data_IF_125412474796
#
_entry.id   IF_125412474796
#
_cell.length_a   1.000
_cell.length_b   1.000
_cell.length_c   1.000
_cell.angle_alpha   90.00
_cell.angle_beta   90.00
_cell.angle_gamma   90.00
#
_symmetry.space_group_name_H-M   'P 1'
#
loop_
_entity.id
_entity.type
_entity.pdbx_description
1 polymer ?
#
# COMPACT_ATOMS: atom_id res chain seq x y z
N UNK A 1 21.29 11.24 41.73
CA UNK A 1 21.47 10.97 40.21
C UNK A 1 20.27 11.03 39.78
N UNK A 2 20.14 12.25 38.70
CA UNK A 2 18.91 11.55 37.52
C UNK A 2 18.97 11.11 36.41
N UNK A 3 18.54 10.64 35.63
CA UNK A 3 18.57 9.67 34.74
C UNK A 3 18.67 9.86 32.86
N UNK A 4 18.92 9.20 32.48
CA UNK A 4 19.84 9.46 31.13
C UNK A 4 18.89 9.28 30.22
N UNK A 5 18.86 10.53 29.43
CA UNK A 5 18.16 10.92 28.45
C UNK A 5 18.39 11.31 27.18
N UNK A 6 19.56 10.16 26.67
CA UNK A 6 19.82 10.56 25.74
C UNK A 6 19.76 9.51 24.06
N UNK A 7 19.03 8.28 23.94
CA UNK A 7 19.03 7.43 23.06
C UNK A 7 18.06 8.09 22.32
N UNK A 8 16.55 8.92 23.02
CA UNK A 8 15.49 9.08 22.13
C UNK A 8 15.45 10.40 21.06
N UNK A 9 17.11 11.03 20.54
CA UNK A 9 16.48 12.09 20.18
C UNK A 9 17.56 11.42 19.06
N UNK A 10 18.29 10.54 18.68
CA UNK A 10 18.69 9.99 17.89
C UNK A 10 18.32 9.00 16.74
N UNK A 11 17.01 8.44 17.59
CA UNK A 11 16.16 7.45 16.70
C UNK A 11 15.01 8.50 15.91
N UNK A 12 14.45 9.81 16.45
CA UNK A 12 13.61 10.55 15.86
C UNK A 12 14.26 11.90 14.68
N UNK A 13 15.63 11.60 14.66
CA UNK A 13 16.38 11.98 13.87
C UNK A 13 16.40 11.06 12.64
N UNK A 14 16.58 9.93 12.89
CA UNK A 14 16.82 9.19 11.34
C UNK A 14 15.33 8.85 10.93
N UNK A 15 14.17 8.92 11.88
CA UNK A 15 13.03 8.67 11.07
C UNK A 15 12.64 9.56 10.38
N UNK A 16 12.89 11.17 10.41
CA UNK A 16 12.65 12.18 9.90
C UNK A 16 13.96 11.99 8.79
N UNK A 17 14.86 11.70 8.44
CA UNK A 17 15.64 11.79 7.49
C UNK A 17 15.01 10.77 6.63
N UNK A 18 14.83 9.25 7.38
CA UNK A 18 13.84 8.27 6.43
C UNK A 18 12.58 8.97 5.87
N UNK A 19 11.98 9.12 6.43
CA UNK A 19 10.59 10.35 5.70
C UNK A 19 10.94 10.81 4.36
N UNK A 20 12.45 11.56 4.77
CA UNK A 20 12.79 12.39 3.87
C UNK A 20 13.20 11.65 2.28
N UNK A 21 14.12 10.68 3.13
CA UNK A 21 14.65 9.70 1.78
C UNK A 21 13.36 9.41 1.09
N UNK A 22 12.63 8.38 1.58
CA UNK A 22 11.52 8.44 0.96
C UNK A 22 10.13 9.19 0.21
N UNK A 23 10.10 10.09 0.47
CA UNK A 23 9.80 11.52 0.01
C UNK A 23 10.13 11.83 -1.74
N UNK A 24 11.65 11.23 -1.22
CA UNK A 24 12.33 12.24 -2.40
C UNK A 24 12.41 10.83 -3.59
N UNK A 25 12.19 9.65 -3.40
CA UNK A 25 12.04 8.55 -4.04
C UNK A 25 13.46 7.95 -4.48
N UNK A 26 14.67 8.30 -3.71
CA UNK A 26 15.66 7.66 -4.18
C UNK A 26 15.46 6.08 -4.28
N UNK A 27 16.73 5.08 -4.98
CA UNK A 27 16.53 3.55 -4.96
C UNK A 27 17.44 3.10 -4.09
N UNK A 28 17.06 2.77 -2.66
CA UNK A 28 17.81 2.74 -1.70
C UNK A 28 18.16 1.35 -1.58
N UNK A 29 19.56 1.45 -2.00
CA UNK A 29 19.81 -0.33 -1.75
C UNK A 29 20.28 -0.75 -0.51
N UNK A 30 20.67 0.07 0.34
CA UNK A 30 20.74 0.17 1.47
C UNK A 30 19.29 -0.04 2.88
N UNK A 31 18.40 -0.44 2.19
CA UNK A 31 17.09 0.02 2.95
C UNK A 31 16.61 -1.27 3.96
N UNK A 32 17.00 -2.60 3.33
CA UNK A 32 17.37 -3.76 5.03
C UNK A 32 17.90 -3.65 5.94
N UNK A 33 18.64 -2.83 6.45
CA UNK A 33 19.53 -2.68 7.26
C UNK A 33 19.20 -1.41 8.24
N UNK A 34 18.87 -0.40 7.43
CA UNK A 34 17.78 0.57 8.46
C UNK A 34 16.46 0.47 8.62
N UNK A 35 15.66 -0.55 7.77
CA UNK A 35 14.14 -1.16 8.18
C UNK A 35 14.32 -1.87 9.48
N UNK A 36 15.57 -2.88 9.65
CA UNK A 36 16.08 -4.06 10.77
C UNK A 36 15.51 -3.45 12.15
N UNK A 37 17.00 -1.85 11.97
CA UNK A 37 17.17 -1.25 13.29
C UNK A 37 15.84 -0.19 13.95
N UNK A 38 14.81 -0.26 12.67
CA UNK A 38 13.68 0.87 12.85
C UNK A 38 12.57 0.18 13.21
N UNK A 39 12.43 -1.32 13.25
CA UNK A 39 11.37 -2.09 13.50
C UNK A 39 11.49 -2.44 14.83
N UNK A 40 12.58 -2.48 15.64
CA UNK A 40 12.72 -2.92 17.14
C UNK A 40 11.69 -1.81 18.04
N UNK A 41 11.76 -0.46 17.39
CA UNK A 41 11.41 0.60 18.36
C UNK A 41 10.07 1.72 18.01
N UNK A 42 9.58 1.65 16.66
CA UNK A 42 8.73 2.39 16.41
C UNK A 42 7.37 2.31 16.91
N UNK A 43 6.79 3.09 17.58
CA UNK A 43 5.45 2.90 18.30
C UNK A 43 4.20 3.70 17.09
N UNK A 44 2.75 3.36 17.33
CA UNK A 44 2.07 3.25 16.52
C UNK A 44 1.92 4.93 15.66
N UNK A 45 2.48 5.79 16.70
CA UNK A 45 1.62 7.01 16.15
C UNK A 45 2.89 7.32 15.25
N UNK A 46 4.07 6.43 15.16
CA UNK A 46 5.15 6.48 14.44
C UNK A 46 4.85 6.13 12.60
N UNK A 47 4.40 5.08 13.15
CA UNK A 47 3.76 4.12 11.84
C UNK A 47 2.89 5.17 10.92
N UNK A 48 1.42 4.98 11.51
CA UNK A 48 1.06 6.26 11.09
C UNK A 48 1.32 7.42 10.49
N UNK A 49 2.39 8.38 10.58
CA UNK A 49 2.57 9.40 10.18
C UNK A 49 3.73 9.04 9.37
N UNK A 50 4.36 7.75 9.36
CA UNK A 50 4.87 7.14 7.86
C UNK A 50 3.86 7.29 6.93
N UNK A 51 3.04 6.22 7.07
CA UNK A 51 1.79 5.87 6.14
C UNK A 51 1.03 7.12 5.87
N UNK A 52 0.86 8.00 6.42
CA UNK A 52 0.71 9.38 5.49
C UNK A 52 1.24 10.10 5.16
N UNK A 53 2.92 10.23 5.04
CA UNK A 53 3.83 10.90 4.39
C UNK A 53 3.35 9.85 2.99
N UNK A 54 3.77 8.66 3.08
CA UNK A 54 3.85 7.42 1.56
C UNK A 54 2.40 8.04 0.95
N UNK A 55 1.22 7.87 1.56
CA UNK A 55 -0.18 7.92 0.73
C UNK A 55 -0.24 9.32 0.09
N UNK A 56 0.57 10.63 0.42
CA UNK A 56 0.44 11.25 0.17
C UNK A 56 1.39 11.78 -0.65
N UNK A 57 2.47 10.95 -0.52
CA UNK A 57 3.62 11.11 -1.79
C UNK A 57 3.31 10.54 -3.10
N UNK A 58 2.15 9.24 -2.51
CA UNK A 58 1.89 8.38 -3.72
C UNK A 58 1.00 9.05 -4.34
N UNK A 59 -0.51 9.65 -3.94
CA UNK A 59 -1.13 11.14 -4.72
C UNK A 59 -0.52 12.13 -5.28
N UNK A 60 0.56 12.57 -5.06
CA UNK A 60 0.81 13.50 -5.46
C UNK A 60 1.76 12.95 -6.70
N UNK A 61 2.15 12.04 -6.71
CA UNK A 61 3.17 11.34 -7.92
C UNK A 61 2.22 10.98 -9.07
N UNK A 62 0.90 10.02 -8.30
CA UNK A 62 -0.11 9.75 -9.28
C UNK A 62 -1.08 11.08 -9.89
N UNK A 63 -0.75 12.05 -9.37
CA UNK A 63 -1.27 13.35 -10.24
C UNK A 63 -0.20 13.75 -11.35
N UNK A 64 0.86 13.69 -10.62
CA UNK A 64 1.91 14.67 -11.65
C UNK A 64 1.73 13.55 -12.82
N UNK A 65 2.26 11.92 -12.85
CA UNK A 65 2.29 11.30 -13.49
C UNK A 65 0.71 11.11 -14.41
N UNK A 66 -0.24 11.41 -14.39
CA UNK A 66 -1.70 11.41 -14.96
C UNK A 66 -1.89 13.03 -15.73
N UNK A 67 -1.47 14.08 -14.93
CA UNK A 67 -1.39 15.64 -15.19
C UNK A 67 -0.21 15.53 -16.33
N UNK A 68 0.68 14.98 -16.06
CA UNK A 68 2.13 14.54 -17.04
C UNK A 68 2.35 14.57 -18.65
N UNK A 69 1.14 14.10 -19.12
CA UNK A 69 0.71 13.68 -20.45
C UNK A 69 1.36 14.49 -21.52
N UNK A 70 2.09 15.75 -21.05
CA UNK A 70 3.04 16.70 -22.37
C UNK A 70 4.41 16.44 -22.51
N UNK A 71 4.95 15.47 -21.23
CA UNK A 71 6.52 14.82 -21.35
C UNK A 71 6.50 14.12 -20.71
N UNK A 72 7.08 13.19 -22.13
CA UNK A 72 7.71 11.71 -21.82
C UNK A 72 8.80 11.48 -20.28
N UNK A 73 9.59 12.19 -20.28
CA UNK A 73 10.76 12.65 -19.05
C UNK A 73 9.55 12.55 -17.86
N UNK A 74 8.59 13.41 -17.56
CA UNK A 74 8.02 13.77 -16.82
C UNK A 74 7.23 12.86 -16.06
N UNK A 75 6.85 12.33 -16.61
CA UNK A 75 5.75 10.85 -16.90
C UNK A 75 6.68 9.53 -16.39
N UNK A 76 7.82 9.57 -16.92
CA UNK A 76 8.61 8.54 -16.80
C UNK A 76 9.15 8.28 -15.22
N UNK A 77 9.98 10.08 -14.82
CA UNK A 77 10.45 9.87 -13.40
C UNK A 77 9.26 10.04 -12.44
N UNK A 78 7.73 10.24 -12.81
CA UNK A 78 6.58 10.08 -11.30
C UNK A 78 6.31 8.42 -11.23
N UNK A 79 6.43 8.17 -12.65
CA UNK A 79 6.11 6.17 -12.49
C UNK A 79 7.52 5.58 -11.42
N UNK A 80 8.68 6.14 -12.00
CA UNK A 80 10.07 5.45 -10.82
C UNK A 80 9.62 5.69 -9.18
N UNK A 81 9.11 6.92 -9.18
CA UNK A 81 8.52 7.48 -7.59
C UNK A 81 7.45 6.30 -7.33
N UNK A 82 6.84 6.46 -8.14
CA UNK A 82 5.58 5.57 -7.77
C UNK A 82 5.68 4.09 -7.31
N UNK A 83 6.28 4.08 -8.18
CA UNK A 83 6.78 2.28 -7.65
C UNK A 83 7.91 2.19 -6.53
N UNK A 84 8.71 3.20 -6.53
CA UNK A 84 9.71 3.13 -5.27
C UNK A 84 8.79 3.19 -3.84
N UNK A 85 7.62 3.93 -4.16
CA UNK A 85 6.89 4.43 -2.77
C UNK A 85 5.74 3.07 -2.70
N UNK A 86 5.13 2.08 -3.86
CA UNK A 86 5.00 0.64 -3.85
C UNK A 86 5.55 0.03 -3.12
N UNK A 87 7.08 -0.07 -3.15
CA UNK A 87 7.98 -0.78 -3.22
C UNK A 87 8.07 -0.65 -1.10
N UNK A 88 8.26 0.65 -1.27
CA UNK A 88 8.71 1.00 0.12
C UNK A 88 7.27 0.98 1.19
N UNK A 89 6.11 0.90 1.14
CA UNK A 89 4.83 0.19 1.52
C UNK A 89 4.90 -0.82 1.79
N UNK A 90 5.17 -2.12 0.93
CA UNK A 90 5.09 -3.06 0.93
C UNK A 90 5.77 -3.56 1.59
N UNK A 91 7.25 -3.21 2.22
CA UNK A 91 8.23 -3.14 3.11
C UNK A 91 8.45 -2.99 4.73
N UNK A 92 7.62 -1.96 4.11
CA UNK A 92 7.07 -1.40 5.76
C UNK A 92 6.04 -2.26 6.40
N UNK A 93 5.03 -2.75 5.56
CA UNK A 93 3.81 -3.54 6.36
C UNK A 93 4.72 -5.13 6.33
N UNK A 94 5.18 -5.54 5.46
CA UNK A 94 5.63 -6.86 5.64
C UNK A 94 6.53 -6.98 6.93
N UNK A 95 7.34 -6.10 7.49
CA UNK A 95 8.08 -6.13 8.50
C UNK A 95 7.72 -5.78 9.21
N UNK A 96 6.83 -5.01 9.47
CA UNK A 96 5.78 -3.85 10.69
C UNK A 96 4.57 -4.81 11.20
N UNK A 97 4.22 -5.89 10.21
CA UNK A 97 2.69 -5.97 10.27
C UNK A 97 2.44 -6.97 11.57
N UNK A 98 3.19 -7.40 12.46
CA UNK A 98 2.96 -7.46 14.11
C UNK A 98 2.83 -6.48 14.98
N UNK A 99 3.10 -5.53 14.41
CA UNK A 99 3.24 -4.18 15.17
C UNK A 99 1.72 -2.93 14.68
N UNK A 100 1.57 -3.53 13.98
CA UNK A 100 0.62 -2.39 12.93
C UNK A 100 -0.88 -2.37 14.00
N UNK A 101 -1.74 -1.90 14.29
CA UNK A 101 -2.65 -1.65 14.92
C UNK A 101 -3.95 -1.79 14.27
N UNK A 102 -4.88 -2.39 13.86
CA UNK A 102 -6.28 -2.67 13.24
C UNK A 102 -6.91 -1.60 12.24
N UNK A 103 -6.62 -0.39 12.88
CA UNK A 103 -7.14 0.93 12.47
C UNK A 103 -6.21 1.78 11.34
N UNK A 104 -4.83 1.22 11.66
CA UNK A 104 -3.74 1.77 10.94
C UNK A 104 -3.80 0.66 9.32
N UNK A 105 -3.87 -0.62 9.87
CA UNK A 105 -3.65 -1.41 8.66
C UNK A 105 -5.00 -1.14 7.84
N UNK A 106 -6.12 -0.19 8.18
CA UNK A 106 -7.23 -0.16 7.89
C UNK A 106 -7.42 1.08 6.72
N UNK A 107 -6.29 2.00 7.56
CA UNK A 107 -5.98 3.03 6.93
C UNK A 107 -5.17 2.59 5.33
N UNK A 108 -4.49 2.02 5.65
CA UNK A 108 -3.65 1.36 4.39
C UNK A 108 -4.07 0.65 2.94
N UNK A 109 -5.29 -0.32 3.60
CA UNK A 109 -6.21 -0.79 2.76
C UNK A 109 -7.50 0.17 2.07
N UNK A 110 -7.63 1.17 2.54
CA UNK A 110 -8.56 1.92 2.44
C UNK A 110 -7.96 2.67 1.21
N UNK A 111 -6.57 3.20 1.57
CA UNK A 111 -5.81 4.26 0.62
C UNK A 111 -5.46 3.25 -0.84
N UNK A 112 -4.83 1.56 -0.37
CA UNK A 112 -4.73 1.15 -1.45
C UNK A 112 -5.83 1.16 -2.58
N UNK A 113 -7.09 0.33 -2.08
CA UNK A 113 -8.82 0.54 -2.63
C UNK A 113 -9.15 1.76 -3.41
N UNK A 114 -8.39 3.01 -3.22
CA UNK A 114 -9.02 4.44 -3.19
C UNK A 114 -8.07 4.96 -4.56
N UNK A 115 -6.36 4.46 -4.45
CA UNK A 115 -5.45 4.50 -5.10
C UNK A 115 -5.44 3.74 -6.53
N UNK A 116 -5.90 2.26 -6.07
CA UNK A 116 -5.17 1.61 -7.52
C UNK A 116 -5.78 1.16 -8.65
N UNK A 117 -7.42 1.74 -8.34
CA UNK A 117 -8.29 1.99 -9.39
C UNK A 117 -7.77 3.20 -10.45
N UNK A 118 -7.62 2.86 -11.80
CA UNK A 118 -7.33 4.23 -12.88
C UNK A 118 -8.94 4.68 -13.28
N UNK A 119 -8.66 5.61 -14.42
CA UNK A 119 -9.76 6.24 -14.69
C UNK A 119 -10.58 5.30 -15.53
N UNK A 120 -10.24 4.00 -15.83
CA UNK A 120 -10.82 2.78 -16.87
C UNK A 120 -10.96 1.60 -16.26
N UNK A 121 -11.32 1.85 -15.02
CA UNK A 121 -11.37 0.96 -13.59
C UNK A 121 -10.56 -0.30 -13.90
N UNK A 122 -9.36 -0.22 -14.34
CA UNK A 122 -8.18 -0.80 -14.73
C UNK A 122 -6.92 -0.53 -13.43
N UNK A 123 -6.41 -1.85 -13.17
CA UNK A 123 -5.15 -1.48 -11.68
C UNK A 123 -4.11 -0.35 -12.22
N UNK A 124 -3.55 0.80 -11.91
CA UNK A 124 -2.70 1.36 -12.45
C UNK A 124 -1.56 0.59 -12.08
N UNK A 125 -0.98 0.52 -12.85
CA UNK A 125 0.07 -0.62 -13.07
C UNK A 125 1.44 -0.28 -12.22
N UNK A 126 1.72 1.49 -12.29
CA UNK A 126 2.96 1.90 -11.45
C UNK A 126 3.01 1.20 -10.03
N UNK A 127 1.98 0.93 -9.61
CA UNK A 127 1.50 0.49 -7.80
C UNK A 127 0.82 -0.34 -8.29
N UNK A 128 0.07 -1.16 -9.03
CA UNK A 128 -0.06 -2.54 -8.91
C UNK A 128 0.38 -3.58 -8.34
N UNK A 129 1.71 -4.18 -8.79
CA UNK A 129 2.20 -4.78 -8.16
C UNK A 129 2.81 -4.98 -6.80
N UNK A 130 3.18 -3.86 -6.30
CA UNK A 130 3.55 -3.83 -4.93
C UNK A 130 2.60 -3.56 -4.03
N UNK A 131 1.10 -2.76 -4.38
CA UNK A 131 -0.16 -2.63 -3.75
C UNK A 131 -0.72 -3.96 -3.34
N UNK A 132 -0.74 -4.81 -4.46
CA UNK A 132 -1.69 -6.48 -4.35
C UNK A 132 -0.68 -6.93 -3.55
N UNK A 133 0.64 -7.02 -3.25
CA UNK A 133 1.71 -7.91 -2.77
C UNK A 133 1.62 -7.53 -1.16
N UNK A 134 1.07 -5.98 -0.95
CA UNK A 134 0.64 -5.06 0.36
C UNK A 134 -0.79 -6.07 0.84
N UNK A 135 -1.76 -6.17 -0.17
CA UNK A 135 -2.59 -6.64 0.42
C UNK A 135 -2.89 -8.17 1.14
N UNK A 136 -2.08 -8.48 0.00
CA UNK A 136 -1.59 -10.26 0.06
C UNK A 136 -0.64 -10.58 1.28
N UNK A 137 -0.17 -9.70 2.11
CA UNK A 137 0.34 -9.81 3.24
C UNK A 137 -0.56 -9.40 4.41
N UNK A 138 -1.27 -8.23 4.36
CA UNK A 138 -2.49 -7.59 5.03
C UNK A 138 -3.59 -9.05 5.49
N UNK A 139 -4.00 -9.52 4.58
CA UNK A 139 -5.49 -10.65 4.69
C UNK A 139 -4.44 -11.78 4.76
N UNK A 140 -3.62 -11.91 4.65
CA UNK A 140 -2.80 -13.24 5.46
C UNK A 140 -2.68 -13.17 6.89
N UNK A 141 -3.01 -12.75 7.45
CA UNK A 141 -3.37 -12.61 9.14
C UNK A 141 -5.13 -12.53 9.42
N UNK A 142 -5.20 -13.96 10.28
CA UNK A 142 -6.24 -13.90 10.58
C UNK A 142 -6.79 -12.77 10.99
N UNK A 143 -5.82 -11.96 12.26
CA UNK A 143 -6.04 -11.20 13.28
C UNK A 143 -6.67 -9.51 12.29
N UNK A 144 -6.48 -9.17 11.52
CA UNK A 144 -7.02 -8.32 10.38
C UNK A 144 -7.65 -8.43 9.77
N UNK A 145 -8.30 -9.60 9.07
CA UNK A 145 -9.19 -10.44 8.63
C UNK A 145 -10.54 -10.67 9.41
N UNK A 146 -10.18 -10.75 10.76
CA UNK A 146 -11.45 -11.20 11.57
C UNK A 146 -11.75 -9.71 11.79
N UNK A 147 -10.66 -9.10 12.13
CA UNK A 147 -11.26 -7.20 12.48
C UNK A 147 -12.33 -6.46 11.06
N UNK A 148 -11.18 -6.72 10.10
CA UNK A 148 -12.04 -6.15 9.08
C UNK A 148 -13.36 -6.16 8.84
N UNK A 149 -14.26 -8.13 9.20
CA UNK A 149 -15.34 -8.50 9.31
C UNK A 149 -16.31 -7.85 10.38
N UNK A 150 -15.62 -7.78 11.78
CA UNK A 150 -15.91 -7.37 13.00
C UNK A 150 -16.40 -6.15 12.67
N UNK A 151 -15.58 -5.12 12.35
CA UNK A 151 -15.44 -3.85 11.94
C UNK A 151 -17.03 -3.18 10.99
N UNK A 152 -17.73 -3.14 11.09
CA UNK A 152 -18.76 -2.19 10.68
C UNK A 152 -17.89 -1.23 10.08
N UNK A 153 -18.31 -0.47 8.74
CA UNK A 153 -17.97 0.72 8.64
C UNK A 153 -18.79 1.57 9.51
N UNK A 154 -18.19 2.85 9.89
CA UNK A 154 -18.41 3.17 11.15
C UNK A 154 -20.34 3.71 10.93
N UNK A 155 -21.15 4.02 12.01
CA UNK A 155 -22.48 4.27 12.50
C UNK A 155 -22.79 5.11 11.03
N UNK A 156 -24.22 4.08 10.89
CA UNK A 156 -25.15 4.81 10.11
C UNK A 156 -25.15 6.70 10.07
N UNK A 157 -24.37 7.44 9.00
CA UNK A 157 -25.40 8.73 8.31
C UNK A 157 -26.59 8.06 7.79
N UNK A 158 -27.76 8.27 8.31
CA UNK A 158 -29.29 7.77 8.04
C UNK A 158 -29.26 7.36 6.82
N UNK A 159 -30.18 6.40 7.00
CA UNK A 159 -30.27 5.65 5.13
C UNK A 159 -28.96 4.66 4.78
N UNK A 160 -27.93 4.64 5.34
CA UNK A 160 -26.79 3.62 4.48
C UNK A 160 -26.81 1.92 5.58
N UNK A 161 -26.49 0.94 4.85
CA UNK A 161 -26.74 -0.09 5.54
C UNK A 161 -24.96 -0.32 5.94
N UNK A 162 -25.24 -0.67 6.95
CA UNK A 162 -23.50 -1.00 7.47
C UNK A 162 -22.67 -2.06 6.67
N UNK A 163 -22.03 -1.64 5.79
CA UNK A 163 -21.38 -2.86 5.27
C UNK A 163 -20.04 -2.94 5.58
N UNK A 164 -19.81 -4.17 6.22
CA UNK A 164 -18.78 -4.61 6.73
C UNK A 164 -17.64 -4.58 5.89
N UNK A 165 -16.42 -4.15 6.21
CA UNK A 165 -15.39 -3.67 5.48
C UNK A 165 -14.49 -4.70 4.38
N UNK A 166 -14.84 -5.75 5.61
CA UNK A 166 -14.17 -6.97 4.42
C UNK A 166 -15.35 -7.44 3.23
N UNK A 167 -16.45 -6.86 3.65
CA UNK A 167 -17.36 -7.09 2.15
C UNK A 167 -16.85 -6.05 0.88
N UNK A 168 -16.56 -4.96 1.72
CA UNK A 168 -16.06 -3.92 0.53
C UNK A 168 -14.95 -4.33 -0.35
N UNK A 169 -14.13 -4.41 0.30
CA UNK A 169 -13.13 -4.94 0.14
C UNK A 169 -12.93 -6.64 -1.11
N UNK A 170 -14.02 -7.57 -0.93
CA UNK A 170 -14.13 -8.44 -1.96
C UNK A 170 -15.05 -7.85 -3.13
N UNK A 171 -15.80 -7.02 -2.64
CA UNK A 171 -16.69 -6.57 -4.02
C UNK A 171 -16.08 -6.17 -4.68
N UNK A 172 -14.99 -5.00 -4.62
CA UNK A 172 -14.19 -4.32 -4.93
C UNK A 172 -13.19 -5.32 -5.97
N UNK A 173 -12.69 -6.44 -5.15
CA UNK A 173 -11.76 -7.87 -6.38
C UNK A 173 -12.99 -8.40 -7.00
N UNK A 174 -13.75 -8.98 -6.59
CA UNK A 174 -15.33 -9.67 -7.66
C UNK A 174 -15.35 -9.04 -8.50
N UNK A 175 -15.95 -7.44 -8.22
CA UNK A 175 -15.43 -7.11 -9.91
C UNK A 175 -15.41 -6.77 -10.45
N UNK A 176 -13.78 -6.49 -10.14
CA UNK A 176 -12.52 -6.58 -11.28
C UNK A 176 -11.76 -8.28 -11.82
N UNK A 177 -12.71 -8.98 -11.01
CA UNK A 177 -12.53 -10.28 -11.47
C UNK A 177 -13.35 -10.51 -12.81
N UNK A 178 -14.34 -9.80 -12.66
CA UNK A 178 -15.58 -10.08 -13.62
C UNK A 178 -15.15 -9.16 -14.58
N UNK A 179 -14.66 -8.37 -14.91
CA UNK A 179 -14.37 -6.87 -15.74
C UNK A 179 -13.17 -7.78 -16.66
N UNK A 180 -12.42 -8.77 -15.80
CA UNK A 180 -11.22 -9.14 -16.52
C UNK A 180 -11.55 -10.39 -17.32
N UNK A 181 -12.68 -11.55 -17.11
CA UNK A 181 -13.29 -12.30 -17.54
C UNK A 181 -14.07 -12.22 -18.81
N UNK A 182 -14.68 -10.64 -18.40
CA UNK A 182 -15.84 -10.52 -19.47
C UNK A 182 -15.11 -9.54 -20.98
N UNK A 183 -13.97 -9.25 -20.73
CA UNK A 183 -13.35 -8.75 -21.39
C UNK A 183 -12.39 -9.74 -22.22
N UNK A 184 -12.25 -11.00 -21.49
CA UNK A 184 -11.58 -12.73 -22.13
C UNK A 184 -12.29 -12.73 -23.19
N UNK A 185 -13.57 -12.25 -23.32
CA UNK A 185 -14.92 -13.23 -23.93
C UNK A 185 -14.46 -12.24 -25.50
N UNK A 186 -14.28 -11.38 -25.43
CA UNK A 186 -13.95 -10.47 -26.65
C UNK A 186 -12.96 -10.26 -27.00
N UNK A 187 -11.76 -11.23 -27.01
CA UNK A 187 -10.25 -10.93 -27.18
C UNK A 187 -10.42 -12.30 -27.98
N UNK A 188 -11.04 -12.52 -28.98
CA UNK A 188 -10.20 -13.43 -30.05
C UNK A 188 -9.14 -13.32 -30.76
N UNK A 189 -7.93 -12.77 -29.62
CA UNK A 189 -6.39 -12.55 -30.44
C UNK A 189 -5.56 -13.42 -29.06
N UNK A 190 -4.54 -13.95 -29.30
CA UNK A 190 -3.96 -14.09 -28.52
C UNK A 190 -2.16 -13.29 -27.61
N UNK A 191 -2.59 -13.01 -27.39
CA UNK A 191 -1.71 -11.61 -26.58
C UNK A 191 -1.86 -11.15 -25.36
N UNK A 192 -1.09 -11.90 -24.28
CA UNK A 192 -1.10 -11.55 -22.86
C UNK A 192 -1.92 -12.22 -21.86
N UNK A 193 -1.64 -13.28 -21.71
CA UNK A 193 -1.68 -13.73 -19.93
C UNK A 193 -0.41 -14.99 -20.23
N UNK A 194 0.69 -14.37 -19.59
CA UNK A 194 1.84 -14.69 -18.94
C UNK A 194 1.93 -14.43 -17.46
N UNK A 195 0.82 -14.70 -16.61
CA UNK A 195 0.82 -14.90 -15.12
C UNK A 195 1.94 -16.28 -14.82
N UNK A 196 2.62 -16.68 -14.42
CA UNK A 196 3.50 -17.80 -14.59
C UNK A 196 2.61 -18.05 -12.90
N UNK A 197 1.75 -19.23 -13.17
CA UNK A 197 1.44 -20.04 -12.32
C UNK A 197 2.01 -20.75 -12.17
N UNK A 198 3.28 -20.60 -11.29
CA UNK A 198 4.62 -21.44 -10.98
C UNK A 198 4.57 -21.33 -9.45
N UNK A 199 3.75 -20.46 -8.02
CA UNK A 199 4.20 -20.63 -6.80
C UNK A 199 2.98 -21.17 -5.87
N UNK A 200 1.77 -21.47 -6.10
CA UNK A 200 0.66 -22.45 -5.62
C UNK A 200 0.82 -23.89 -5.97
N UNK A 201 1.89 -24.08 -5.72
CA UNK A 201 2.23 -25.99 -5.53
C UNK A 201 3.80 -26.13 -4.52
N UNK A 202 3.73 -26.05 -2.88
CA UNK A 202 4.90 -26.70 -2.30
C UNK A 202 4.35 -26.45 -0.81
N UNK A 203 4.25 -27.49 -0.40
CA UNK A 203 3.48 -28.25 0.78
C UNK A 203 4.53 -27.51 1.81
#
# INVERSE_FOLDING_TARGET
>A
MPPKKSAQRSQVTNLNDLKSQIIIGKPVKDRKDALEGISENLKNKEYHGLFEALFKSALDDKGAFLDGKGSKKASTAAAERLNACGKALREIVTHGISKLRPNTVRAVIDHIMDTLPDRHDEFFEPLAPDYMQTLVVLFGSPVYVESLAFQAFQIPKENKPNTNGWIVCMDFFIRRICHLLDNADDTSSPGLVKFSATIFLRR
#
